data_IF_449566661864
#
_entry.id   IF_449566661864
#
_cell.length_a   1.000
_cell.length_b   1.000
_cell.length_c   1.000
_cell.angle_alpha   90.00
_cell.angle_beta   90.00
_cell.angle_gamma   90.00
#
_symmetry.space_group_name_H-M   'P 1'
#
loop_
_entity.id
_entity.type
_entity.pdbx_description
1 polymer ?
#
# COMPACT_ATOMS: atom_id res chain seq x y z
N UNK A 1 3.05 -1.29 -1.39
CA UNK A 1 3.48 -2.11 -1.81
C UNK A 1 1.90 -3.30 -1.79
N UNK A 2 1.36 -3.70 -1.32
CA UNK A 2 0.34 -4.30 -1.19
C UNK A 2 -1.11 -3.95 -2.47
N UNK A 3 -1.08 -3.01 -2.80
CA UNK A 3 -1.97 -2.52 -4.14
C UNK A 3 -1.51 -2.86 -5.34
N UNK A 4 -0.36 -2.58 -5.46
CA UNK A 4 0.46 -3.04 -6.86
C UNK A 4 0.52 -4.52 -7.23
N UNK A 5 0.57 -5.13 -6.06
CA UNK A 5 0.83 -6.76 -5.98
C UNK A 5 -1.20 -6.97 -6.38
N UNK A 6 -1.79 -6.73 -5.60
CA UNK A 6 -3.08 -6.72 -5.87
C UNK A 6 -3.85 -6.54 -7.01
N UNK A 7 -3.46 -5.55 -7.85
CA UNK A 7 -3.54 -5.09 -9.44
C UNK A 7 -2.66 -6.10 -10.60
N UNK A 8 -1.72 -6.32 -9.61
CA UNK A 8 -0.86 -7.04 -11.22
C UNK A 8 -1.68 -8.57 -10.59
N UNK A 9 -2.14 -9.21 -10.10
CA UNK A 9 -2.75 -10.23 -9.56
C UNK A 9 -3.95 -10.36 -10.57
N UNK A 10 -5.21 -9.00 -10.81
CA UNK A 10 -6.26 -8.70 -11.48
C UNK A 10 -5.60 -8.92 -13.37
N UNK A 11 -4.87 -8.78 -13.42
CA UNK A 11 -4.16 -9.14 -15.03
C UNK A 11 -4.75 -10.40 -15.33
N UNK A 12 -5.97 -10.27 -16.76
CA UNK A 12 -6.02 -11.50 -17.43
C UNK A 12 -4.93 -11.90 -18.06
N UNK A 13 -4.01 -13.28 -17.61
CA UNK A 13 -2.12 -13.61 -17.99
C UNK A 13 -3.11 -14.42 -19.69
N UNK A 14 -4.45 -15.08 -19.55
CA UNK A 14 -4.21 -16.12 -20.91
C UNK A 14 -5.13 -14.94 -22.06
N UNK A 15 -5.48 -13.89 -21.97
CA UNK A 15 -5.97 -12.62 -23.19
C UNK A 15 -4.40 -11.79 -22.61
N UNK A 16 -3.51 -11.43 -22.16
CA UNK A 16 -2.47 -10.80 -22.41
C UNK A 16 -1.78 -12.05 -23.39
N UNK A 17 -1.12 -13.19 -23.04
CA UNK A 17 -0.51 -13.63 -24.20
C UNK A 17 -0.69 -13.81 -24.98
N UNK A 18 -2.09 -14.50 -25.43
CA UNK A 18 -3.07 -14.34 -26.83
C UNK A 18 -2.56 -13.11 -27.66
N UNK A 19 -2.75 -11.72 -27.16
CA UNK A 19 -2.60 -10.46 -27.79
C UNK A 19 -1.17 -10.06 -28.36
N UNK A 20 -0.27 -10.60 -27.19
CA UNK A 20 1.11 -10.82 -27.08
C UNK A 20 2.07 -11.68 -28.44
N UNK A 21 0.93 -13.23 -28.47
CA UNK A 21 1.32 -13.49 -29.58
C UNK A 21 1.12 -13.31 -30.94
N UNK A 22 -0.23 -12.21 -31.32
CA UNK A 22 -0.56 -11.96 -31.93
C UNK A 22 -0.23 -10.88 -32.65
N UNK A 23 0.89 -10.05 -31.81
CA UNK A 23 1.43 -8.73 -32.07
C UNK A 23 0.00 -8.00 -32.10
N UNK A 24 -0.88 -7.70 -31.27
CA UNK A 24 -2.09 -6.71 -30.99
C UNK A 24 -1.33 -5.97 -29.98
N UNK A 25 -0.43 -4.93 -30.14
CA UNK A 25 -0.54 -3.90 -29.11
C UNK A 25 -1.20 -3.27 -28.31
N UNK A 26 -2.43 -2.80 -28.92
CA UNK A 26 -3.27 -2.31 -28.29
C UNK A 26 -4.21 -2.87 -27.31
N UNK A 27 -4.54 -4.28 -27.89
CA UNK A 27 -5.04 -5.40 -26.73
C UNK A 27 -4.47 -5.11 -25.52
N UNK A 28 -3.20 -5.65 -26.04
CA UNK A 28 -2.09 -5.90 -24.56
C UNK A 28 -1.99 -5.12 -23.55
N UNK A 29 -1.59 -3.45 -24.43
CA UNK A 29 -1.64 -2.76 -23.21
C UNK A 29 -3.16 -2.61 -23.07
N UNK A 30 -4.48 -2.28 -23.12
CA UNK A 30 -5.87 -2.34 -22.73
C UNK A 30 -5.75 -3.20 -21.52
N UNK A 31 -5.47 -4.77 -21.03
CA UNK A 31 -5.65 -5.76 -20.86
C UNK A 31 -4.82 -5.44 -19.21
N UNK A 32 -3.56 -4.42 -19.57
CA UNK A 32 -2.59 -4.33 -18.27
C UNK A 32 -3.69 -2.80 -17.80
N UNK A 33 -4.01 -2.00 -18.56
CA UNK A 33 -4.73 -0.59 -18.29
C UNK A 33 -6.03 -1.05 -17.18
N UNK A 34 -6.72 -1.79 -17.89
CA UNK A 34 -8.22 -2.07 -17.04
C UNK A 34 -7.41 -3.07 -15.45
N UNK A 35 -6.48 -3.85 -15.58
CA UNK A 35 -6.33 -4.52 -14.34
C UNK A 35 -5.70 -3.59 -13.06
N UNK A 36 -4.91 -2.43 -13.70
CA UNK A 36 -4.17 -0.80 -13.07
C UNK A 36 -5.05 -0.14 -12.47
N UNK A 37 -6.07 0.16 -13.54
CA UNK A 37 -7.07 1.17 -13.31
C UNK A 37 -8.33 0.65 -12.50
N UNK A 38 -8.38 -0.79 -12.23
CA UNK A 38 -9.33 -1.37 -10.80
C UNK A 38 -8.75 -0.86 -9.34
N UNK A 39 -9.91 -0.54 -8.99
CA UNK A 39 -10.03 -0.39 -7.27
C UNK A 39 -9.48 -1.05 -6.86
N UNK A 40 -8.53 -1.86 -6.36
CA UNK A 40 -8.18 -2.61 -5.16
C UNK A 40 -8.19 -2.43 -3.77
N UNK A 41 -8.64 -1.15 -3.29
CA UNK A 41 -8.88 -0.80 -1.71
C UNK A 41 -10.08 -1.36 -1.32
N UNK A 42 -11.01 -1.79 -1.70
CA UNK A 42 -12.45 -2.40 -0.65
C UNK A 42 -11.66 -3.95 -0.64
N UNK A 43 -11.10 -4.64 -1.82
CA UNK A 43 -10.50 -6.04 -1.38
C UNK A 43 -9.50 -6.25 -0.38
N UNK A 44 -8.79 -5.22 -0.42
CA UNK A 44 -7.64 -5.05 0.64
C UNK A 44 -8.36 -4.94 2.16
N UNK A 45 -9.18 -4.02 2.16
CA UNK A 45 -9.73 -3.77 3.17
C UNK A 45 -10.65 -5.05 3.68
N UNK A 46 -11.76 -5.52 3.14
CA UNK A 46 -12.03 -6.42 3.48
C UNK A 46 -10.92 -7.67 3.98
N UNK A 47 -9.75 -8.30 3.26
CA UNK A 47 -9.19 -9.17 3.27
C UNK A 47 -8.26 -8.67 4.65
N UNK A 48 -8.09 -7.39 5.21
CA UNK A 48 -7.47 -7.19 6.38
C UNK A 48 -8.35 -6.95 7.59
N UNK A 49 -9.62 -6.98 7.62
CA UNK A 49 -10.89 -7.24 8.46
C UNK A 49 -11.13 -9.03 8.70
N UNK A 50 -10.52 -9.78 7.71
CA UNK A 50 -10.66 -11.31 7.48
C UNK A 50 -9.41 -11.17 8.76
N UNK A 51 -8.05 -10.78 8.64
CA UNK A 51 -7.07 -11.05 9.25
C UNK A 51 -6.73 -10.65 10.89
N UNK A 52 -8.29 -9.68 10.98
CA UNK A 52 -8.04 -8.93 12.29
C UNK A 52 -7.66 -7.39 12.33
N UNK A 53 -6.93 -7.21 10.83
CA UNK A 53 -6.15 -5.63 11.01
C UNK A 53 -7.47 -4.59 10.96
N UNK A 54 -6.63 -3.55 10.98
CA UNK A 54 -7.33 -2.35 10.63
C UNK A 54 -7.30 -2.16 9.68
N UNK A 55 -8.53 -1.66 8.94
CA UNK A 55 -9.13 -1.08 7.56
C UNK A 55 -8.20 -0.20 7.09
N UNK A 56 -7.93 0.65 8.09
CA UNK A 56 -7.63 1.95 7.46
C UNK A 56 -6.02 1.95 8.44
N UNK A 57 -4.93 1.77 8.34
CA UNK A 57 -3.85 1.35 9.43
C UNK A 57 -3.60 2.54 9.52
N UNK A 58 -3.41 3.87 8.64
CA UNK A 58 -2.95 5.21 9.34
C UNK A 58 -3.79 5.92 9.88
N UNK A 59 -5.21 5.53 10.21
CA UNK A 59 -6.05 5.85 10.84
C UNK A 59 -5.77 5.23 11.91
N UNK A 60 -5.81 3.91 12.40
CA UNK A 60 -5.38 3.24 13.49
C UNK A 60 -4.36 3.95 14.38
N UNK A 61 -2.94 4.00 13.30
CA UNK A 61 -1.75 4.58 13.88
C UNK A 61 -2.30 6.27 14.68
N UNK A 62 -2.58 6.83 13.98
CA UNK A 62 -3.47 8.19 14.44
C UNK A 62 -4.08 7.92 16.01
N UNK A 63 -4.82 7.12 15.74
CA UNK A 63 -6.15 6.81 17.02
C UNK A 63 -5.27 6.12 18.52
N UNK A 64 -4.05 5.49 18.14
CA UNK A 64 -3.02 4.63 18.94
C UNK A 64 -2.81 6.00 19.77
N UNK A 65 -2.23 7.27 19.40
CA UNK A 65 -1.67 8.15 20.29
C UNK A 65 0.31 7.83 20.44
N UNK A 66 0.81 6.77 19.48
CA UNK A 66 2.13 6.27 19.79
C UNK A 66 2.87 7.13 19.13
N UNK A 67 2.45 8.26 18.25
CA UNK A 67 3.27 9.51 17.50
C UNK A 67 3.58 10.07 18.82
N UNK A 68 2.57 10.68 20.08
CA UNK A 68 2.53 11.60 21.03
C UNK A 68 3.35 10.70 22.12
N UNK A 69 3.15 9.91 22.45
CA UNK A 69 4.12 8.93 23.67
C UNK A 69 5.57 8.76 22.93
N UNK A 70 6.25 8.63 21.76
CA UNK A 70 7.44 8.71 21.63
C UNK A 70 8.17 10.16 21.34
N UNK A 71 7.20 10.36 20.95
CA UNK A 71 8.16 12.08 20.53
C UNK A 71 8.67 12.49 22.33
N UNK A 72 7.33 12.57 23.30
CA UNK A 72 7.74 12.46 24.76
C UNK A 72 9.00 11.56 25.05
N UNK A 73 8.83 10.39 24.92
CA UNK A 73 9.77 9.43 25.67
C UNK A 73 11.35 9.70 24.97
N UNK A 74 11.39 10.88 23.03
CA UNK A 74 12.51 11.01 22.97
C UNK A 74 12.94 12.31 22.96
N UNK A 75 11.93 12.84 23.44
CA UNK A 75 12.60 14.76 23.87
C UNK A 75 13.35 14.19 25.30
N UNK A 76 12.44 13.50 26.24
CA UNK A 76 13.15 13.47 27.63
C UNK A 76 14.99 12.83 27.35
N UNK A 77 14.98 12.09 26.26
CA UNK A 77 16.13 11.10 25.58
C UNK A 77 17.23 12.07 25.67
N UNK A 78 16.82 13.08 24.82
CA UNK A 78 17.65 14.07 24.00
C UNK A 78 17.99 15.26 24.49
N UNK A 79 17.17 15.44 25.60
CA UNK A 79 17.64 16.76 26.61
C UNK A 79 19.02 16.41 27.15
N UNK A 80 19.36 14.88 27.57
CA UNK A 80 20.90 14.99 27.57
C UNK A 80 21.82 15.05 26.79
N UNK A 81 21.54 15.04 25.54
CA UNK A 81 22.65 15.03 24.35
C UNK A 81 22.35 16.51 24.19
N UNK A 82 21.93 17.45 24.56
CA UNK A 82 21.64 19.18 24.44
C UNK A 82 22.95 19.44 24.07
N UNK A 83 24.10 19.49 23.08
CA UNK A 83 25.52 19.95 23.29
C UNK A 83 25.88 21.30 23.70
N UNK A 84 26.65 21.39 24.50
CA UNK A 84 27.01 22.81 25.02
C UNK A 84 27.45 23.90 24.27
N UNK A 85 27.20 24.01 22.91
CA UNK A 85 27.69 25.24 22.19
C UNK A 85 26.84 26.18 21.66
N UNK A 86 26.38 26.64 22.41
CA UNK A 86 25.50 28.10 22.90
C UNK A 86 26.23 29.18 23.65
#
# INVERSE_FOLDING_TARGET
AQQLFAKAALVDSKKLATAQKNCNLVDAESALQDAFATDVRPAIQEWRESKGLPKDPMEAFRQSGYLERITKERAVKNSHNVSSYA
#
